data_IF_011495396006
#
_entry.id   IF_011495396006
#
_cell.length_a   1.000
_cell.length_b   1.000
_cell.length_c   1.000
_cell.angle_alpha   90.00
_cell.angle_beta   90.00
_cell.angle_gamma   90.00
#
_symmetry.space_group_name_H-M   'P 1'
#
loop_
_entity.id
_entity.type
_entity.pdbx_description
1 polymer ?
#
# COMPACT_ATOMS: atom_id res chain seq x y z
N UNK A 1 6.99 -13.98 -85.56
CA UNK A 1 8.09 -12.97 -85.80
C UNK A 1 8.36 -11.80 -84.69
N UNK A 2 9.51 -11.40 -83.90
CA UNK A 2 9.96 -10.61 -83.16
C UNK A 2 9.18 -10.80 -81.41
N UNK A 3 10.42 -11.21 -80.40
CA UNK A 3 10.85 -11.11 -79.65
C UNK A 3 10.96 -9.24 -79.28
N UNK A 4 10.88 -9.30 -77.87
CA UNK A 4 11.20 -7.53 -76.83
C UNK A 4 10.43 -7.62 -75.88
N UNK A 5 10.77 -7.95 -74.74
CA UNK A 5 11.80 -7.92 -73.44
C UNK A 5 11.49 -7.41 -72.40
N UNK A 6 11.82 -7.93 -71.26
CA UNK A 6 11.52 -8.09 -69.84
C UNK A 6 12.11 -6.43 -69.33
N UNK A 7 11.74 -5.72 -68.57
CA UNK A 7 12.56 -5.11 -67.87
C UNK A 7 12.38 -5.73 -66.08
N UNK A 8 13.58 -5.79 -65.46
CA UNK A 8 13.41 -6.30 -64.10
C UNK A 8 13.02 -5.18 -63.06
N UNK A 9 11.95 -5.22 -62.37
CA UNK A 9 12.07 -4.48 -60.91
C UNK A 9 12.66 -5.05 -59.85
N UNK A 10 13.51 -4.07 -59.40
CA UNK A 10 14.28 -3.91 -58.38
C UNK A 10 13.40 -3.90 -57.01
N UNK A 11 13.40 -4.98 -56.43
CA UNK A 11 12.74 -4.95 -54.89
C UNK A 11 13.89 -4.26 -54.22
N UNK A 12 13.50 -3.13 -53.40
CA UNK A 12 13.91 -2.52 -52.21
C UNK A 12 13.56 -2.99 -51.26
N UNK A 13 14.30 -3.42 -50.28
CA UNK A 13 13.78 -4.18 -48.68
C UNK A 13 14.42 -2.89 -48.00
N UNK A 14 12.56 -2.84 -47.36
CA UNK A 14 12.61 -1.51 -46.70
C UNK A 14 12.78 -2.27 -45.00
N UNK A 15 14.27 -2.28 -44.25
CA UNK A 15 14.61 -2.34 -42.97
C UNK A 15 13.98 -1.52 -42.39
N UNK A 16 12.86 -2.12 -41.77
CA UNK A 16 12.07 -1.43 -40.48
C UNK A 16 12.90 -2.16 -39.19
N UNK A 17 13.63 -1.18 -38.70
CA UNK A 17 14.56 -1.66 -37.26
C UNK A 17 13.73 -1.54 -36.17
N UNK A 18 13.00 -2.37 -35.58
CA UNK A 18 12.42 -3.15 -34.50
C UNK A 18 13.33 -2.32 -33.16
N UNK A 19 12.70 -1.11 -33.17
CA UNK A 19 13.14 -0.52 -31.48
C UNK A 19 12.33 -0.69 -30.62
N UNK A 20 11.64 -1.74 -30.69
CA UNK A 20 10.33 -1.86 -29.63
C UNK A 20 10.67 -3.05 -28.32
N UNK A 21 11.91 -3.80 -27.80
CA UNK A 21 11.78 -4.96 -27.73
C UNK A 21 12.66 -4.81 -25.78
N UNK A 22 13.08 -3.29 -25.63
CA UNK A 22 14.14 -2.82 -24.52
C UNK A 22 13.02 -2.24 -23.17
N UNK A 23 12.12 -1.80 -23.75
CA UNK A 23 10.78 -1.00 -22.88
C UNK A 23 10.24 -2.26 -22.10
N UNK A 24 10.26 -3.38 -22.61
CA UNK A 24 8.98 -4.24 -22.06
C UNK A 24 9.95 -5.28 -20.74
N UNK A 25 11.35 -5.39 -21.01
CA UNK A 25 12.76 -6.18 -20.25
C UNK A 25 12.79 -5.07 -18.74
N UNK A 26 12.89 -4.14 -19.03
CA UNK A 26 12.96 -3.32 -17.84
C UNK A 26 11.26 -2.86 -17.15
N UNK A 27 11.10 -2.92 -17.51
CA UNK A 27 9.33 -2.90 -16.57
C UNK A 27 8.97 -4.27 -15.73
N UNK A 28 9.37 -5.67 -16.49
CA UNK A 28 9.37 -6.87 -15.58
C UNK A 28 10.46 -6.71 -15.08
N UNK A 29 12.12 -5.89 -14.69
CA UNK A 29 12.94 -6.81 -13.74
C UNK A 29 12.71 -5.22 -12.85
N UNK A 30 12.10 -4.54 -13.08
CA UNK A 30 11.50 -3.37 -12.52
C UNK A 30 10.84 -3.41 -11.24
N UNK A 31 9.60 -4.54 -11.67
CA UNK A 31 8.64 -5.58 -11.23
C UNK A 31 9.19 -6.32 -10.20
N UNK A 32 9.86 -6.44 -10.30
CA UNK A 32 10.73 -7.78 -9.76
C UNK A 32 11.61 -7.34 -8.42
N UNK A 33 12.16 -5.87 -8.81
CA UNK A 33 12.78 -5.74 -7.53
C UNK A 33 11.70 -4.88 -6.27
N UNK A 34 10.75 -4.62 -6.78
CA UNK A 34 9.62 -4.33 -5.69
C UNK A 34 9.40 -5.34 -4.91
N UNK A 35 8.96 -6.42 -5.56
CA UNK A 35 8.15 -7.87 -4.80
C UNK A 35 9.30 -8.17 -3.94
N UNK A 36 10.89 -7.63 -4.29
CA UNK A 36 12.44 -8.35 -3.36
C UNK A 36 11.76 -7.46 -2.15
N UNK A 37 10.95 -6.43 -2.05
CA UNK A 37 11.33 -6.11 -0.91
C UNK A 37 9.96 -6.21 0.00
N UNK A 38 9.41 -6.94 -0.39
CA UNK A 38 7.74 -7.72 0.23
C UNK A 38 8.26 -8.91 0.84
N UNK A 39 7.53 -9.29 2.04
CA UNK A 39 7.14 -10.33 2.32
C UNK A 39 6.28 -10.85 1.78
N UNK A 40 6.22 -12.45 1.65
CA UNK A 40 5.21 -13.22 1.21
C UNK A 40 3.79 -13.35 1.72
N UNK A 41 2.76 -13.27 1.47
CA UNK A 41 1.67 -13.79 2.27
C UNK A 41 1.22 -14.34 3.57
N UNK A 42 2.18 -15.56 3.72
CA UNK A 42 2.47 -16.72 4.95
C UNK A 42 3.67 -15.86 5.63
N UNK A 43 4.34 -14.86 5.04
CA UNK A 43 5.70 -14.50 6.11
C UNK A 43 5.26 -14.16 7.37
N UNK A 44 6.40 -13.93 8.36
CA UNK A 44 5.93 -13.91 9.77
C UNK A 44 6.84 -12.35 9.99
N UNK A 45 6.69 -11.12 11.18
CA UNK A 45 7.21 -10.39 11.61
C UNK A 45 7.23 -11.02 13.02
N UNK A 46 8.19 -11.66 13.99
CA UNK A 46 8.33 -11.63 15.34
C UNK A 46 7.27 -12.41 16.01
N UNK A 47 6.97 -14.05 14.60
CA UNK A 47 6.29 -14.82 15.37
C UNK A 47 4.62 -14.31 14.95
N UNK A 48 4.54 -13.27 14.86
CA UNK A 48 3.01 -12.90 14.31
C UNK A 48 2.69 -13.22 12.68
N UNK A 49 2.07 -13.92 12.38
CA UNK A 49 1.64 -14.61 10.92
C UNK A 49 1.14 -12.68 10.24
N UNK A 50 1.00 -12.99 9.16
CA UNK A 50 0.46 -11.73 8.26
C UNK A 50 -0.86 -11.51 8.63
N UNK A 51 -1.51 -12.94 8.98
CA UNK A 51 -3.48 -12.59 9.19
C UNK A 51 -3.39 -12.02 10.60
N UNK A 52 -2.86 -12.07 11.48
CA UNK A 52 -2.49 -11.83 12.86
C UNK A 52 -2.15 -9.90 12.85
N UNK A 53 -1.44 -9.81 11.80
CA UNK A 53 -0.90 -7.98 11.85
C UNK A 53 -2.05 -7.63 11.05
N UNK A 54 -3.17 -8.37 9.96
CA UNK A 54 -3.73 -7.27 9.54
C UNK A 54 -5.18 -7.35 10.52
N UNK A 55 -5.04 -7.74 11.21
CA UNK A 55 -5.92 -7.46 12.83
C UNK A 55 -5.77 -6.84 13.71
N UNK A 56 -4.39 -6.75 13.83
CA UNK A 56 -3.30 -6.18 14.52
C UNK A 56 -3.60 -4.26 14.19
N UNK A 57 -3.58 -4.38 12.71
CA UNK A 57 -3.71 -2.58 11.61
C UNK A 57 -5.16 -2.34 12.37
N UNK A 58 -6.11 -3.49 12.28
CA UNK A 58 -7.61 -2.84 12.77
C UNK A 58 -7.36 -2.51 14.03
N UNK A 59 -7.38 -3.01 14.83
CA UNK A 59 -7.45 -2.72 16.06
C UNK A 59 -6.13 -1.27 16.67
N UNK A 60 -5.60 -1.11 16.12
CA UNK A 60 -4.61 -0.04 15.56
C UNK A 60 -4.93 1.10 15.26
N UNK A 61 -6.23 1.07 14.27
CA UNK A 61 -6.81 1.96 13.79
C UNK A 61 -8.33 2.53 14.32
N UNK A 62 -8.88 1.19 15.25
CA UNK A 62 -9.90 1.77 16.14
C UNK A 62 -9.33 2.37 17.86
N UNK A 63 -7.97 2.13 17.94
CA UNK A 63 -7.39 2.84 19.05
C UNK A 63 -7.34 4.23 19.35
N UNK A 64 -7.07 4.65 17.73
CA UNK A 64 -7.03 6.36 17.63
C UNK A 64 -8.06 6.64 17.92
N UNK A 65 -7.85 8.00 18.23
CA UNK A 65 -8.87 9.15 18.48
C UNK A 65 -9.48 9.66 16.84
N UNK A 66 -8.70 9.60 15.85
CA UNK A 66 -9.59 10.16 14.62
C UNK A 66 -8.67 8.94 13.54
N UNK A 67 -9.66 7.73 13.02
CA UNK A 67 -9.70 7.32 12.19
C UNK A 67 -8.46 7.46 11.41
N UNK A 68 -7.32 6.89 11.20
CA UNK A 68 -5.73 6.91 10.27
C UNK A 68 -6.18 7.21 9.16
N UNK A 69 -7.19 6.75 8.26
CA UNK A 69 -7.96 6.66 6.83
C UNK A 69 -8.55 7.77 6.83
N UNK A 70 -8.53 8.28 7.90
CA UNK A 70 -9.29 10.13 7.17
C UNK A 70 -8.47 10.76 7.70
N UNK A 71 -6.83 10.56 8.13
CA UNK A 71 -6.23 11.79 7.40
C UNK A 71 -5.70 12.46 5.90
N UNK A 72 -5.25 13.47 5.66
CA UNK A 72 -5.14 13.88 4.27
C UNK A 72 -3.77 13.71 3.76
N UNK A 73 -3.02 14.15 5.06
CA UNK A 73 -1.60 14.52 4.63
C UNK A 73 -0.48 13.77 5.87
N UNK A 74 -0.78 12.90 6.68
CA UNK A 74 -0.14 12.05 7.42
C UNK A 74 0.36 12.45 8.91
N UNK A 75 -0.58 13.63 9.15
CA UNK A 75 -0.40 13.84 10.42
C UNK A 75 -0.33 12.65 11.50
N UNK A 76 -1.17 11.86 11.53
CA UNK A 76 -1.72 10.90 12.35
C UNK A 76 -0.64 9.46 12.62
N UNK A 77 0.02 9.31 11.23
CA UNK A 77 0.84 8.32 11.07
C UNK A 77 1.49 7.59 11.90
N UNK A 78 2.42 8.54 12.48
CA UNK A 78 3.17 7.89 14.10
C UNK A 78 2.31 7.87 15.44
N UNK A 79 1.09 7.81 15.37
CA UNK A 79 0.36 7.89 16.35
C UNK A 79 0.10 6.00 16.86
N UNK A 80 0.14 5.80 18.18
CA UNK A 80 -0.11 4.73 18.04
C UNK A 80 0.84 3.15 17.80
N UNK A 81 1.78 3.65 17.15
CA UNK A 81 2.86 2.65 16.41
C UNK A 81 3.10 2.03 17.57
N UNK A 82 3.34 0.86 17.77
CA UNK A 82 4.38 -0.12 18.05
C UNK A 82 4.18 -1.41 17.86
N UNK A 83 5.86 -1.85 18.82
CA UNK A 83 6.57 -3.07 18.21
C UNK A 83 7.24 -2.87 16.61
N UNK A 84 7.63 -4.05 16.25
CA UNK A 84 8.27 -4.15 14.90
C UNK A 84 7.83 -3.76 13.35
N UNK A 85 6.30 -4.19 13.72
CA UNK A 85 5.44 -3.08 12.32
C UNK A 85 4.70 -1.71 12.50
N UNK A 86 5.40 -1.14 11.98
CA UNK A 86 4.53 0.42 11.33
C UNK A 86 3.52 -0.12 10.22
N UNK A 87 2.56 0.60 10.72
CA UNK A 87 1.09 0.71 9.87
C UNK A 87 1.22 2.33 9.54
N UNK A 88 0.27 1.78 7.59
CA UNK A 88 0.07 2.99 7.37
C UNK A 88 -1.60 2.29 6.83
N UNK A 89 -1.78 3.87 6.43
CA UNK A 89 -3.26 3.78 6.24
C UNK A 89 -3.61 3.78 4.62
N UNK A 90 -5.03 3.46 3.90
CA UNK A 90 -5.42 3.44 3.16
C UNK A 90 -5.81 4.60 3.69
N UNK A 91 -7.11 4.85 2.30
CA UNK A 91 -8.27 6.03 2.51
C UNK A 91 -9.72 5.40 2.97
N UNK A 92 -10.59 6.22 3.22
CA UNK A 92 -11.79 5.90 3.39
C UNK A 92 -12.75 5.59 1.73
N UNK A 93 -11.83 5.79 0.70
CA UNK A 93 -12.59 5.89 -0.29
C UNK A 93 -13.16 7.59 -0.67
N UNK A 94 -13.23 8.34 -0.19
CA UNK A 94 -14.31 9.51 -0.67
C UNK A 94 -13.14 10.63 -1.25
N UNK A 95 -11.73 10.53 -1.06
CA UNK A 95 -10.85 11.52 -1.14
C UNK A 95 -9.22 10.51 -1.55
N UNK A 96 -8.30 11.27 -2.03
CA UNK A 96 -6.77 10.90 -2.58
C UNK A 96 -6.02 11.39 -1.25
N UNK A 97 -5.33 10.87 -1.11
CA UNK A 97 -4.19 11.48 0.03
C UNK A 97 -3.35 11.65 -0.51
N UNK A 98 -2.38 12.56 0.40
CA UNK A 98 -0.89 12.59 -0.49
C UNK A 98 -0.53 13.11 1.37
N UNK A 99 0.34 11.97 1.73
CA UNK A 99 0.67 11.76 2.98
C UNK A 99 2.55 11.91 3.21
N UNK A 100 2.81 12.04 4.34
CA UNK A 100 4.33 12.51 5.15
C UNK A 100 4.61 12.11 6.06
N UNK A 101 5.38 10.82 6.38
CA UNK A 101 5.47 10.55 7.77
C UNK A 101 7.26 10.22 7.82
N UNK A 102 7.23 9.99 8.90
CA UNK A 102 8.97 9.71 9.63
C UNK A 102 9.20 7.92 10.54
N UNK A 103 9.73 6.83 9.68
CA UNK A 103 9.38 5.81 9.89
C UNK A 103 10.50 5.61 10.79
N UNK A 104 10.94 4.67 12.02
CA UNK A 104 12.30 4.61 12.46
C UNK A 104 13.30 3.37 11.58
N UNK A 105 13.92 3.58 11.42
CA UNK A 105 14.92 1.91 10.69
C UNK A 105 15.05 1.26 11.04
N UNK A 106 14.85 -0.41 10.54
CA UNK A 106 14.59 -1.38 10.61
C UNK A 106 13.25 -1.92 10.80
N UNK A 107 12.22 -1.11 11.18
CA UNK A 107 10.83 -1.66 11.16
C UNK A 107 10.16 -2.14 9.32
N UNK A 108 9.42 -3.32 9.82
CA UNK A 108 8.52 -3.59 9.02
C UNK A 108 7.16 -2.51 8.72
N UNK A 109 6.78 -2.63 7.58
CA UNK A 109 5.36 -1.42 7.35
C UNK A 109 4.52 -2.43 6.68
N UNK A 110 3.51 -2.43 7.23
CA UNK A 110 2.27 -3.14 6.85
C UNK A 110 1.69 -2.00 6.32
N UNK A 111 0.81 -2.20 5.21
CA UNK A 111 0.33 -0.95 4.26
C UNK A 111 -1.35 -1.87 3.57
N UNK A 112 -2.61 -0.98 3.52
CA UNK A 112 -3.34 -2.14 2.91
C UNK A 112 -3.72 -1.69 1.72
N UNK A 113 -4.11 -2.18 0.48
CA UNK A 113 -4.15 -1.94 -0.66
C UNK A 113 -5.44 -1.54 -1.18
N UNK A 114 -6.29 -2.28 -0.57
CA UNK A 114 -7.90 -1.99 -0.27
C UNK A 114 -8.02 -3.60 0.53
N UNK A 115 -9.02 -3.08 1.35
CA UNK A 115 -9.32 -4.02 2.73
C UNK A 115 -10.75 -3.85 3.35
N UNK A 116 -10.87 -4.43 3.72
CA UNK A 116 -12.56 -4.72 4.44
C UNK A 116 -12.38 -5.54 5.80
N UNK A 117 -13.33 -4.80 6.36
CA UNK A 117 -13.68 -5.74 8.07
C UNK A 117 -15.12 -5.92 8.28
N UNK A 118 -15.69 -6.93 8.46
CA UNK A 118 -17.05 -7.03 9.30
C UNK A 118 -17.23 -7.58 10.38
N UNK A 119 -17.85 -7.16 11.31
CA UNK A 119 -17.80 -7.23 12.86
C UNK A 119 -19.47 -7.18 12.93
N UNK A 120 -19.27 -7.89 14.15
CA UNK A 120 -20.47 -8.19 14.58
C UNK A 120 -21.10 -7.16 15.00
N UNK A 121 -21.75 -6.21 14.77
CA UNK A 121 -22.26 -5.18 15.59
C UNK A 121 -23.55 -5.57 16.74
N UNK A 122 -23.77 -5.29 17.90
CA UNK A 122 -25.00 -5.77 18.29
C UNK A 122 -25.57 -4.13 17.82
N UNK A 123 -26.89 -4.58 17.12
CA UNK A 123 -28.60 -3.52 17.16
C UNK A 123 -28.71 -3.38 18.63
N UNK A 124 -28.47 -1.98 18.73
CA UNK A 124 -28.82 -1.79 20.02
C UNK A 124 -30.59 -2.50 20.70
N UNK A 125 -30.58 -3.20 21.78
CA UNK A 125 -31.82 -3.47 22.21
C UNK A 125 -32.30 -5.34 21.39
N UNK A 126 -31.57 -5.60 20.76
CA UNK A 126 -31.79 -7.09 20.41
C UNK A 126 -30.41 -8.00 21.21
N UNK A 127 -31.05 -8.87 21.85
CA UNK A 127 -30.36 -10.04 21.47
C UNK A 127 -29.80 -10.61 20.54
N UNK A 128 -29.07 -10.19 19.56
CA UNK A 128 -28.68 -11.30 18.68
C UNK A 128 -27.54 -12.12 18.75
N UNK A 129 -27.50 -13.08 18.20
CA UNK A 129 -27.14 -14.22 18.59
C UNK A 129 -25.47 -14.35 17.80
N UNK A 130 -24.57 -14.54 18.36
CA UNK A 130 -23.38 -14.47 17.61
C UNK A 130 -23.09 -14.44 16.67
N UNK A 131 -23.12 -14.02 15.87
CA UNK A 131 -22.57 -14.58 14.76
C UNK A 131 -21.02 -15.60 14.22
N UNK A 132 -21.38 -16.64 13.45
CA UNK A 132 -19.85 -17.51 13.58
C UNK A 132 -19.34 -16.82 13.08
N UNK A 133 -17.53 -16.80 13.14
CA UNK A 133 -16.74 -16.30 12.46
C UNK A 133 -16.10 -16.93 11.09
N UNK A 134 -16.65 -17.76 10.61
CA UNK A 134 -16.92 -17.80 9.41
C UNK A 134 -17.96 -17.34 8.47
N UNK A 135 -18.70 -17.08 9.15
CA UNK A 135 -19.73 -16.24 8.53
C UNK A 135 -19.09 -14.54 8.33
N UNK A 136 -18.73 -14.35 9.63
CA UNK A 136 -17.87 -12.70 9.51
C UNK A 136 -16.68 -12.60 8.36
N UNK A 137 -16.30 -13.45 8.51
CA UNK A 137 -15.20 -13.79 7.37
C UNK A 137 -15.51 -13.59 5.99
N UNK A 138 -16.17 -14.19 5.50
CA UNK A 138 -17.57 -14.47 4.14
C UNK A 138 -17.45 -13.31 3.97
N UNK A 139 -18.50 -11.96 4.92
CA UNK A 139 -18.86 -11.10 4.88
C UNK A 139 -17.53 -10.19 4.86
N UNK A 140 -16.42 -10.47 5.40
CA UNK A 140 -15.35 -9.49 5.04
C UNK A 140 -14.80 -9.79 3.46
N UNK A 141 -14.75 -10.88 3.16
CA UNK A 141 -14.54 -10.98 1.84
C UNK A 141 -14.99 -10.27 0.39
N UNK A 142 -16.36 -10.61 0.63
CA UNK A 142 -17.52 -9.80 -0.19
C UNK A 142 -16.97 -9.28 -1.66
N UNK A 143 -16.52 -8.17 -0.85
CA UNK A 143 -15.73 -7.00 -1.61
C UNK A 143 -14.07 -7.54 -2.62
N UNK A 144 -13.53 -7.76 -1.89
CA UNK A 144 -12.30 -8.69 -2.00
C UNK A 144 -12.56 -9.76 -2.56
N UNK A 145 -13.51 -10.17 -3.26
CA UNK A 145 -14.03 -10.77 -4.06
C UNK A 145 -13.81 -10.49 -5.69
N UNK A 146 -13.85 -9.22 -5.46
CA UNK A 146 -14.18 -8.37 -6.89
C UNK A 146 -12.99 -7.07 -6.90
N UNK A 147 -12.00 -7.67 -6.71
CA UNK A 147 -10.95 -6.67 -7.07
C UNK A 147 -10.91 -6.20 -8.88
N UNK A 148 -11.41 -4.92 -8.91
CA UNK A 148 -11.23 -4.23 -10.22
C UNK A 148 -9.94 -4.12 -11.11
N UNK A 149 -9.57 -3.64 -10.35
CA UNK A 149 -7.92 -3.04 -10.42
C UNK A 149 -7.00 -2.46 -9.36
N UNK A 150 -5.59 -3.39 -9.17
CA UNK A 150 -4.70 -3.07 -8.26
C UNK A 150 -3.70 -2.46 -9.14
N UNK A 151 -2.63 -1.32 -8.65
CA UNK A 151 -1.60 -0.73 -8.63
C UNK A 151 -0.75 -0.42 -7.27
N UNK A 152 0.17 -0.87 -7.15
CA UNK A 152 1.24 -0.63 -6.04
C UNK A 152 2.75 -0.67 -6.70
N UNK A 153 3.08 0.48 -6.18
CA UNK A 153 4.33 1.29 -6.40
C UNK A 153 5.27 1.66 -5.54
N UNK A 154 6.70 1.27 -5.07
CA UNK A 154 7.66 1.10 -4.22
C UNK A 154 8.69 2.12 -4.83
N UNK A 155 8.93 3.16 -4.53
CA UNK A 155 9.92 3.53 -5.31
C UNK A 155 9.90 4.17 -6.40
N UNK A 156 9.15 4.49 -7.50
CA UNK A 156 8.48 4.45 -8.70
C UNK A 156 8.40 2.93 -9.20
N UNK A 157 8.77 2.05 -8.33
CA UNK A 157 9.24 0.69 -9.38
C UNK A 157 7.44 -0.35 -8.52
N UNK A 158 6.98 -0.82 -10.00
CA UNK A 158 6.08 -1.78 -9.63
C UNK A 158 6.06 -2.82 -9.00
N UNK A 159 4.89 -3.44 -8.81
CA UNK A 159 4.51 -4.34 -8.10
C UNK A 159 3.78 -5.42 -8.89
N UNK A 160 4.23 -6.73 -9.20
CA UNK A 160 3.95 -6.82 -10.50
C UNK A 160 2.75 -7.77 -10.51
N UNK A 161 2.15 -8.71 -9.18
CA UNK A 161 1.01 -9.04 -8.75
C UNK A 161 0.64 -9.01 -7.67
N UNK A 162 -0.32 -7.91 -7.34
CA UNK A 162 -0.99 -7.39 -6.60
C UNK A 162 -1.84 -8.28 -5.43
N UNK A 163 -2.47 -9.22 -6.90
CA UNK A 163 -3.48 -10.29 -6.49
C UNK A 163 -2.95 -11.31 -5.11
N UNK A 164 -1.75 -11.48 -5.54
CA UNK A 164 -1.31 -12.59 -4.62
C UNK A 164 -1.18 -12.36 -3.19
N UNK A 165 -1.35 -10.75 -3.00
CA UNK A 165 -1.03 -10.23 -1.52
C UNK A 165 -2.69 -10.09 -0.72
N UNK A 166 -3.53 -10.98 -1.12
CA UNK A 166 -4.51 -11.17 -0.48
C UNK A 166 -4.63 -11.87 0.58
N UNK A 167 -5.07 -11.59 1.92
CA UNK A 167 -4.42 -11.76 3.21
C UNK A 167 -5.87 -11.69 4.07
N UNK A 168 -6.24 -12.70 4.39
CA UNK A 168 -7.51 -12.31 5.91
C UNK A 168 -6.97 -12.84 7.21
N UNK A 169 -7.72 -12.13 8.15
CA UNK A 169 -7.31 -12.27 9.98
C UNK A 169 -7.72 -13.89 9.79
N UNK A 170 -6.74 -14.45 10.78
CA UNK A 170 -6.65 -15.91 10.61
C UNK A 170 -7.31 -16.19 11.77
N UNK A 171 -8.05 -15.39 12.67
CA UNK A 171 -9.12 -16.02 13.19
C UNK A 171 -9.86 -14.17 13.10
N UNK A 172 -11.26 -14.80 14.11
CA UNK A 172 -11.79 -13.67 14.13
C UNK A 172 -11.10 -12.59 15.73
N UNK A 173 -11.37 -11.56 16.05
CA UNK A 173 -10.79 -10.88 17.05
C UNK A 173 -11.67 -9.97 17.38
N UNK A 174 -11.07 -9.35 18.79
CA UNK A 174 -11.73 -8.38 19.28
C UNK A 174 -11.72 -6.61 18.40
N UNK A 175 -12.50 -5.87 18.16
CA UNK A 175 -12.01 -4.50 17.50
C UNK A 175 -11.03 -4.03 18.22
N UNK A 176 -11.85 -3.70 19.49
CA UNK A 176 -11.12 -3.22 20.46
C UNK A 176 -10.20 -4.09 21.57
N UNK A 177 -9.21 -3.84 21.27
CA UNK A 177 -8.42 -5.00 22.24
C UNK A 177 -8.40 -5.27 23.50
N UNK A 178 -8.12 -6.13 24.26
CA UNK A 178 -8.84 -6.34 25.47
C UNK A 178 -10.18 -5.89 26.13
N UNK A 179 -10.72 -5.44 25.36
CA UNK A 179 -11.87 -5.19 25.57
C UNK A 179 -13.27 -6.54 25.12
N UNK A 180 -13.76 -7.06 26.48
CA UNK A 180 -14.62 -8.61 26.01
C UNK A 180 -15.82 -8.34 25.87
N UNK A 181 -16.67 -6.58 25.65
CA UNK A 181 -18.13 -6.58 25.17
C UNK A 181 -17.27 -5.77 23.44
N UNK A 182 -16.14 -5.63 23.17
CA UNK A 182 -15.90 -5.16 21.82
C UNK A 182 -16.58 -6.47 20.53
N UNK A 183 -16.98 -5.81 19.58
CA UNK A 183 -17.51 -6.99 18.45
C UNK A 183 -16.83 -7.57 17.98
N UNK A 184 -16.60 -8.83 17.80
CA UNK A 184 -16.16 -10.26 17.19
C UNK A 184 -16.16 -9.31 15.83
N UNK A 185 -14.66 -9.79 15.16
CA UNK A 185 -14.29 -8.89 14.18
C UNK A 185 -13.45 -9.65 13.05
N UNK A 186 -13.71 -9.85 11.59
CA UNK A 186 -13.14 -10.55 11.24
C UNK A 186 -12.68 -9.62 9.46
N UNK A 187 -11.31 -9.67 8.92
CA UNK A 187 -10.61 -8.56 7.68
C UNK A 187 -10.80 -9.69 6.88
N UNK A 188 -10.48 -8.80 5.64
CA UNK A 188 -10.03 -9.57 4.28
C UNK A 188 -9.27 -8.17 3.27
N UNK A 189 -8.34 -8.27 2.87
CA UNK A 189 -7.89 -7.65 2.17
C UNK A 189 -7.11 -8.01 1.24
N UNK A 190 -6.34 -6.89 0.34
CA UNK A 190 -4.97 -7.06 0.07
C UNK A 190 -3.75 -5.84 0.83
N UNK A 191 -2.86 -6.40 0.80
CA UNK A 191 -1.94 -5.86 1.55
C UNK A 191 -0.37 -5.94 1.49
N UNK A 192 0.22 -4.89 1.40
CA UNK A 192 1.36 -5.48 1.54
C UNK A 192 2.40 -5.33 2.77
N UNK A 193 3.00 -6.32 3.32
CA UNK A 193 4.08 -5.83 4.03
C UNK A 193 5.93 -6.29 3.74
N UNK A 194 6.05 -4.83 3.68
CA UNK A 194 7.23 -4.33 2.92
C UNK A 194 8.68 -4.67 4.39
N UNK A 195 9.27 -5.40 4.12
CA UNK A 195 10.71 -5.09 4.99
C UNK A 195 11.54 -4.42 5.09
N UNK A 196 12.16 -3.69 6.08
CA UNK A 196 12.73 -2.83 6.74
C UNK A 196 13.53 -2.34 5.77
N UNK A 197 13.30 -0.89 4.89
CA UNK A 197 13.71 0.33 4.46
C UNK A 197 15.21 0.28 4.35
N UNK A 198 15.88 0.61 3.61
CA UNK A 198 17.22 1.40 3.89
C UNK A 198 16.88 2.56 4.14
N UNK A 199 17.73 3.55 5.78
CA UNK A 199 17.41 4.93 5.95
C UNK A 199 17.07 6.00 4.88
N UNK A 200 16.28 6.73 4.69
CA UNK A 200 16.58 7.86 3.65
C UNK A 200 15.14 7.88 3.20
N UNK A 201 14.82 8.69 2.24
CA UNK A 201 13.60 8.99 1.16
C UNK A 201 12.69 7.78 0.31
N UNK A 202 12.12 7.52 0.72
CA UNK A 202 11.28 6.21 0.26
C UNK A 202 9.64 7.07 -0.52
N UNK A 203 9.14 6.58 -1.24
CA UNK A 203 8.00 7.01 -2.02
C UNK A 203 6.69 5.15 -2.20
N UNK A 204 5.76 5.56 -1.36
CA UNK A 204 4.64 4.56 -2.04
C UNK A 204 3.25 5.13 -2.52
N UNK A 205 3.28 4.69 -3.69
CA UNK A 205 2.12 4.96 -4.33
C UNK A 205 1.29 3.73 -5.35
N UNK A 206 -0.20 4.03 -4.31
CA UNK A 206 -1.22 3.09 -4.47
C UNK A 206 -2.19 3.65 -4.80
N UNK A 207 -3.05 3.01 -6.03
CA UNK A 207 -4.51 2.84 -6.63
C UNK A 207 -5.40 1.09 -6.44
N UNK A 208 -6.41 1.53 -6.50
CA UNK A 208 -7.32 0.47 -6.14
C UNK A 208 -8.61 0.55 -6.23
N UNK A 209 -9.48 -0.17 -7.00
CA UNK A 209 -10.65 -0.43 -6.81
C UNK A 209 -11.57 -1.63 -6.41
N UNK A 210 -12.66 -2.03 -6.12
CA UNK A 210 -13.35 -2.96 -6.32
C UNK A 210 -14.73 -2.75 -7.58
N UNK A 211 -14.61 -3.72 -8.25
CA UNK A 211 -15.60 -4.01 -9.20
C UNK A 211 -16.99 -3.08 -8.74
N UNK A 212 -17.98 -1.95 -9.18
CA UNK A 212 -19.52 -2.09 -9.26
C UNK A 212 -20.13 -3.56 -9.53
N UNK A 213 -20.58 -3.67 -8.37
CA UNK A 213 -21.24 -4.82 -8.61
C UNK A 213 -22.76 -4.64 -7.60
N UNK A 214 -23.84 -5.19 -8.11
CA UNK A 214 -25.05 -5.05 -7.19
C UNK A 214 -24.73 -6.38 -6.13
N UNK A 215 -24.21 -6.87 -5.94
CA UNK A 215 -24.05 -7.88 -5.30
C UNK A 215 -22.64 -7.77 -3.52
N UNK A 216 -22.54 -6.74 -3.64
CA UNK A 216 -20.89 -6.07 -3.36
C UNK A 216 -21.69 -5.05 -2.17
N UNK A 217 -20.45 -4.55 -1.09
CA UNK A 217 -21.10 -3.62 -0.57
C UNK A 217 -21.00 -2.18 -0.69
N UNK A 218 -20.80 -2.00 -2.54
CA UNK A 218 -20.74 -0.80 -3.20
C UNK A 218 -19.28 -0.29 -3.98
N UNK A 219 -19.23 0.38 -4.22
CA UNK A 219 -17.87 0.80 -5.06
C UNK A 219 -16.96 1.60 -4.27
N UNK A 220 -16.21 1.07 -3.63
CA UNK A 220 -14.88 2.16 -3.41
C UNK A 220 -13.52 1.87 -4.22
N UNK A 221 -12.85 3.25 -4.01
CA UNK A 221 -11.41 3.48 -5.02
C UNK A 221 -10.82 4.31 -3.90
N UNK A 222 -9.27 3.41 -3.74
CA UNK A 222 -8.01 3.71 -2.85
C UNK A 222 -7.39 4.91 -3.82
N UNK A 223 -6.57 5.69 -3.29
CA UNK A 223 -5.84 6.55 -4.18
C UNK A 223 -4.77 7.18 -3.62
N UNK A 224 -3.60 6.91 -2.91
CA UNK A 224 -3.13 7.71 -1.78
C UNK A 224 -1.61 7.17 -2.49
N UNK A 225 -0.51 8.28 -1.73
CA UNK A 225 0.77 8.31 -1.87
C UNK A 225 1.31 8.51 -0.54
N UNK A 226 2.82 8.30 -0.20
CA UNK A 226 3.39 7.90 1.02
C UNK A 226 4.56 9.05 0.21
N UNK A 227 5.07 9.84 1.21
CA UNK A 227 7.18 9.84 1.03
C UNK A 227 7.52 9.50 2.73
N UNK A 228 8.01 8.58 2.66
CA UNK A 228 8.97 7.53 3.90
C UNK A 228 9.72 8.71 4.39
N UNK A 229 10.35 9.16 5.36
CA UNK A 229 11.79 9.64 5.67
C UNK A 229 11.66 8.46 6.96
N UNK A 230 12.69 7.36 6.43
CA UNK A 230 13.15 6.40 6.91
C UNK A 230 13.98 6.24 7.87
N UNK A 231 14.28 6.32 9.25
CA UNK A 231 15.64 6.55 10.02
C UNK A 231 15.32 8.39 10.33
N UNK A 232 14.44 8.93 10.04
CA UNK A 232 14.34 10.39 10.37
C UNK A 232 14.44 11.10 9.26
N UNK A 233 14.05 12.51 9.33
CA UNK A 233 14.48 13.42 8.62
C UNK A 233 15.67 14.03 8.08
N UNK A 234 16.38 13.59 7.18
CA UNK A 234 17.73 14.02 6.42
C UNK A 234 17.39 15.50 5.92
N UNK A 235 17.31 16.34 7.21
CA UNK A 235 18.04 17.89 6.41
C UNK A 235 19.21 17.75 6.18
N UNK A 236 19.20 18.13 4.47
CA UNK A 236 20.25 18.51 4.25
C UNK A 236 20.43 19.93 4.43
N UNK A 237 21.02 19.87 5.25
CA UNK A 237 21.58 21.56 5.97
C UNK A 237 22.78 21.61 4.81
N UNK A 238 22.46 22.01 3.53
CA UNK A 238 23.50 22.89 2.56
C UNK A 238 23.26 24.58 3.22
N UNK A 239 23.89 25.09 4.17
CA UNK A 239 24.42 25.97 4.85
C UNK A 239 25.30 26.42 3.54
N UNK A 240 24.78 27.59 3.16
CA UNK A 240 26.14 28.22 2.16
C UNK A 240 27.12 28.39 3.32
N UNK A 241 28.36 27.67 3.31
CA UNK A 241 29.22 28.39 4.18
C UNK A 241 29.97 29.31 3.09
N UNK A 242 30.06 30.62 3.80
CA UNK A 242 30.35 31.67 3.15
C UNK A 242 29.55 32.79 3.94
N UNK A 243 29.55 33.31 4.98
CA UNK A 243 29.52 34.66 5.04
C UNK A 243 30.26 34.86 6.96
N UNK A 244 31.61 34.20 6.94
CA UNK A 244 32.27 34.48 7.72
C UNK A 244 32.77 36.11 7.37
N UNK A 245 32.44 37.24 7.45
CA UNK A 245 32.75 38.75 6.94
C UNK A 245 33.12 39.26 8.74
N UNK A 246 34.08 39.40 9.05
CA UNK A 246 33.97 40.27 10.59
C UNK A 246 33.45 41.13 10.39
N UNK A 247 32.45 40.91 11.56
CA UNK A 247 31.88 42.12 12.55
C UNK A 247 33.09 43.17 12.56
N UNK A 248 32.61 44.51 11.70
CA UNK A 248 33.10 45.71 12.36
C UNK A 248 32.64 46.59 13.13
N UNK A 249 33.21 46.27 14.45
CA UNK A 249 32.63 47.28 15.27
C UNK A 249 32.64 48.76 15.23
N UNK A 250 31.98 49.11 14.48
CA UNK A 250 31.79 50.76 14.67
C UNK A 250 31.13 51.06 16.02
N UNK A 251 32.73 52.03 16.70
CA UNK A 251 32.49 53.15 17.77
C UNK A 251 32.27 54.78 17.20
N UNK A 252 31.23 55.04 17.62
CA UNK A 252 30.74 56.31 18.62
C UNK A 252 29.40 56.77 18.59
#
# INVERSE_FOLDING_TARGET
>A
MRIIGNPRAAIAALVIATCGATLSHAADKAGTAADAMLLPPNGQVDGETFGMLTARWWQWSEHLPIAPFLDPDGRLCELGQEGPVWFLAGTDGTFNARRECVIPAGRHILVPIINMRYSNVRRHGTDALPIPCKVLQQSAAVNNERLGSAVALIDGVRVTDVARYRVRSDACFPLVADDETSPSTAADGYWLLIKPLAPGRHTLTIGANYAADDDGYGRMVQNFEYVLHVGGRTEMASRPSGLDGPLVAGVR
#
